data_IF_205934676648
#
_entry.id   IF_205934676648
#
_cell.length_a   1.000
_cell.length_b   1.000
_cell.length_c   1.000
_cell.angle_alpha   90.00
_cell.angle_beta   90.00
_cell.angle_gamma   90.00
#
_symmetry.space_group_name_H-M   'P 1'
#
loop_
_entity.id
_entity.type
_entity.pdbx_description
1 polymer ?
#
# COMPACT_ATOMS: atom_id res chain seq x y z
N UNK A 1 -19.74 -31.68 9.08
CA UNK A 1 -20.21 -31.10 7.48
C UNK A 1 -20.15 -29.28 7.27
N UNK A 2 -18.60 -29.67 7.07
CA UNK A 2 -17.93 -27.91 6.76
C UNK A 2 -17.86 -27.85 5.22
N UNK A 3 -18.85 -27.15 4.71
CA UNK A 3 -18.72 -26.77 3.10
C UNK A 3 -17.04 -26.28 2.91
N UNK A 4 -16.56 -26.69 1.73
CA UNK A 4 -15.55 -26.18 1.23
C UNK A 4 -16.13 -24.68 0.37
N UNK A 5 -14.56 -23.60 1.40
CA UNK A 5 -15.33 -22.57 1.00
C UNK A 5 -14.02 -22.73 -0.36
N UNK A 6 -15.09 -22.27 -1.82
CA UNK A 6 -14.15 -22.08 -2.51
C UNK A 6 -13.93 -20.65 -2.77
N UNK A 7 -12.91 -19.82 -2.17
CA UNK A 7 -12.54 -18.68 -1.98
C UNK A 7 -11.17 -18.87 -2.86
N UNK A 8 -11.38 -18.49 -3.61
CA UNK A 8 -10.38 -17.59 -4.81
C UNK A 8 -9.29 -17.51 -3.88
N UNK A 9 -8.17 -17.44 -3.85
CA UNK A 9 -6.76 -16.87 -3.50
C UNK A 9 -7.27 -15.57 -3.18
N UNK A 10 -7.48 -15.14 -1.73
CA UNK A 10 -7.15 -13.39 -1.61
C UNK A 10 -5.88 -12.66 -2.67
N UNK A 11 -6.15 -12.01 -2.63
CA UNK A 11 -5.14 -10.33 -3.14
C UNK A 11 -4.44 -10.58 -1.54
N UNK A 12 -3.41 -11.18 -1.50
CA UNK A 12 -2.42 -11.09 -0.52
C UNK A 12 -1.03 -10.15 -0.83
N UNK A 13 -0.75 -9.25 -0.70
CA UNK A 13 0.12 -8.53 -0.91
C UNK A 13 1.40 -9.30 0.21
N UNK A 14 2.69 -9.49 -1.05
CA UNK A 14 4.23 -10.04 -0.37
C UNK A 14 4.39 -8.99 0.82
N UNK A 15 5.29 -9.27 1.83
CA UNK A 15 5.89 -9.01 2.85
C UNK A 15 6.92 -7.47 2.46
N UNK A 16 7.45 -8.01 1.31
CA UNK A 16 8.21 -6.19 1.01
C UNK A 16 7.83 -5.37 -0.11
N UNK A 17 6.20 -5.62 -0.35
CA UNK A 17 5.26 -4.31 -0.70
C UNK A 17 4.38 -3.97 0.57
N UNK A 18 4.45 -4.66 1.41
CA UNK A 18 3.48 -4.04 2.58
C UNK A 18 4.83 -2.79 3.24
N UNK A 19 6.31 -3.33 3.51
CA UNK A 19 6.96 -3.10 4.28
C UNK A 19 7.45 -1.14 3.02
N UNK A 20 7.61 -1.48 2.00
CA UNK A 20 7.30 -0.21 1.42
C UNK A 20 6.76 0.44 1.32
N UNK A 21 5.21 0.20 1.38
CA UNK A 21 4.32 0.95 1.61
C UNK A 21 3.89 1.59 2.92
N UNK A 22 4.36 0.62 4.10
CA UNK A 22 4.97 1.70 5.14
C UNK A 22 5.55 2.79 5.10
N UNK A 23 6.70 2.61 4.79
CA UNK A 23 7.75 3.52 4.60
C UNK A 23 7.26 4.45 3.75
N UNK A 24 6.27 4.46 2.88
CA UNK A 24 5.79 5.59 1.85
C UNK A 24 4.72 6.18 2.52
N UNK A 25 3.96 5.38 3.36
CA UNK A 25 3.42 6.34 4.37
C UNK A 25 3.68 7.36 5.69
N UNK A 26 5.02 6.31 6.05
CA UNK A 26 5.46 7.42 7.10
C UNK A 26 5.91 8.79 6.25
N UNK A 27 6.62 8.62 5.35
CA UNK A 27 7.24 10.00 4.50
C UNK A 27 6.11 11.17 3.99
N UNK A 28 4.88 10.72 3.50
CA UNK A 28 3.73 10.90 3.10
C UNK A 28 2.99 11.96 4.69
N UNK A 29 3.40 11.25 5.53
CA UNK A 29 2.30 11.83 6.93
C UNK A 29 3.62 12.85 7.35
N UNK A 30 4.95 13.32 7.20
CA UNK A 30 6.24 13.86 7.10
C UNK A 30 6.22 14.79 6.24
N UNK A 31 5.73 15.20 5.11
CA UNK A 31 5.14 16.13 4.14
C UNK A 31 3.94 16.74 4.50
N UNK A 32 3.07 16.13 5.74
CA UNK A 32 1.99 17.09 5.76
C UNK A 32 0.54 16.69 5.31
N UNK A 33 1.17 15.33 4.34
CA UNK A 33 -0.11 14.95 3.46
C UNK A 33 -1.37 14.39 4.22
N UNK A 34 -0.98 13.81 5.47
CA UNK A 34 -2.25 13.54 6.28
C UNK A 34 -2.57 14.36 7.47
N UNK A 35 -3.27 15.24 6.58
CA UNK A 35 -3.23 16.41 8.14
C UNK A 35 -4.59 16.17 9.17
N UNK A 36 -5.39 14.76 9.12
CA UNK A 36 -6.12 14.69 9.69
C UNK A 36 -5.97 12.85 9.96
N UNK A 37 -7.12 11.98 9.87
CA UNK A 37 -7.13 10.91 10.05
C UNK A 37 -6.63 10.02 8.92
N UNK A 38 -6.76 10.94 7.85
CA UNK A 38 -6.56 10.53 6.27
C UNK A 38 -5.46 11.15 5.15
N UNK A 39 -4.91 10.11 4.58
CA UNK A 39 -4.32 11.46 3.45
C UNK A 39 -5.24 12.05 2.40
N UNK A 40 -4.40 13.16 2.15
CA UNK A 40 -5.23 13.81 1.21
C UNK A 40 -5.18 13.72 -0.10
N UNK A 41 -6.03 14.00 -1.29
CA UNK A 41 -5.44 13.17 -2.49
C UNK A 41 -4.12 13.98 -3.32
N UNK A 42 -3.30 14.28 -2.78
CA UNK A 42 -1.97 14.38 -3.33
C UNK A 42 -1.12 13.27 -2.43
N UNK A 43 -1.28 12.87 -1.15
CA UNK A 43 -0.70 12.16 -0.42
C UNK A 43 -0.94 10.59 -1.29
N UNK A 44 -2.55 10.84 -1.33
CA UNK A 44 -2.76 9.40 -1.60
C UNK A 44 -2.31 9.03 -3.16
N UNK A 45 -2.03 9.71 -4.41
CA UNK A 45 -1.65 10.10 -5.91
C UNK A 45 -0.01 9.69 -5.64
N UNK A 46 0.39 10.08 -4.51
CA UNK A 46 2.12 10.06 -4.34
C UNK A 46 2.47 8.65 -4.02
N UNK A 47 1.37 7.95 -3.34
CA UNK A 47 1.58 6.62 -2.51
C UNK A 47 1.55 5.49 -3.88
N UNK A 48 0.40 5.92 -4.52
CA UNK A 48 0.29 5.29 -6.06
C UNK A 48 1.78 4.81 -6.73
N UNK A 49 1.95 5.89 -7.02
CA UNK A 49 3.43 6.56 -8.05
C UNK A 49 4.33 5.64 -7.60
N UNK A 50 4.63 6.29 -6.25
CA UNK A 50 5.79 5.53 -5.77
C UNK A 50 6.19 4.06 -5.57
N UNK A 51 4.62 3.36 -5.52
CA UNK A 51 4.49 1.95 -4.50
C UNK A 51 4.57 1.32 -6.43
N UNK A 52 4.37 1.55 -7.19
CA UNK A 52 4.04 1.26 -8.73
C UNK A 52 5.80 1.31 -8.95
N UNK A 53 6.24 2.44 -8.86
CA UNK A 53 7.63 2.54 -8.89
C UNK A 53 8.75 1.21 -8.71
N UNK A 54 8.57 1.53 -7.05
CA UNK A 54 9.07 0.58 -6.20
C UNK A 54 9.25 -0.82 -6.53
N UNK A 55 8.00 -0.83 -7.02
CA UNK A 55 7.64 -2.65 -7.48
C UNK A 55 8.72 -3.08 -8.81
N UNK A 56 8.71 -1.94 -9.87
CA UNK A 56 9.46 -2.09 -10.66
C UNK A 56 11.25 -2.02 -11.13
N UNK A 57 11.38 -1.21 -9.89
CA UNK A 57 12.77 -1.80 -9.91
C UNK A 57 13.53 -3.00 -8.89
N UNK A 58 12.47 -3.51 -8.32
CA UNK A 58 12.98 -4.87 -7.97
C UNK A 58 13.04 -6.09 -8.75
N UNK A 59 11.85 -5.96 -9.83
CA UNK A 59 12.40 -6.81 -10.78
C UNK A 59 13.60 -7.37 -11.68
#
# INVERSE_FOLDING_TARGET
MGKPKDGGASATWEQDMKMIFYDLCIREIELGNRPTTHFNKEGWLNLVIKLEESIIKCS
#
